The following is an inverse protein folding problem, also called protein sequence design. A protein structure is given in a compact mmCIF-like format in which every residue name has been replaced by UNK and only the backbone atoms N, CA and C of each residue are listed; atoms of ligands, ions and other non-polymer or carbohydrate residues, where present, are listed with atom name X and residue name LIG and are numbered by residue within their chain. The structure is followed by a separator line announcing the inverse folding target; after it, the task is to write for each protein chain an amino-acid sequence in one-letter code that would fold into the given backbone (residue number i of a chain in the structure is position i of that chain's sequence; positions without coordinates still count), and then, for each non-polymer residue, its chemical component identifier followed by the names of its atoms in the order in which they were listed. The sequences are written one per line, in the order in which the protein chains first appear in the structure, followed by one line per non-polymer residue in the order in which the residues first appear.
data_IF_867352992376
#
_entry.id   IF_867352992376
#
_cell.length_a   1.000
_cell.length_b   1.000
_cell.length_c   1.000
_cell.angle_alpha   90.00
_cell.angle_beta   90.00
_cell.angle_gamma   90.00
#
_symmetry.space_group_name_H-M   'P 1'
#
loop_
_entity.id
_entity.type
_entity.pdbx_description
1 polymer ?
#
# COMPACT_ATOMS: atom_id res chain seq x y z
N UNK A 1 0.10 -14.28 7.47
CA UNK A 1 -1.38 -14.94 5.95
C UNK A 1 -0.58 -14.99 4.78
N UNK A 2 -0.71 -15.61 3.69
CA UNK A 2 -0.35 -15.41 2.41
C UNK A 2 -0.02 -14.09 1.47
N UNK A 3 -0.92 -13.13 1.91
CA UNK A 3 -1.21 -11.93 1.43
C UNK A 3 -1.51 -10.78 2.64
N UNK A 4 0.03 -9.86 2.57
CA UNK A 4 -0.23 -9.03 3.45
C UNK A 4 -0.73 -8.00 3.48
N UNK A 5 -1.49 -7.49 2.18
CA UNK A 5 -2.40 -6.51 2.17
C UNK A 5 -3.73 -6.84 2.33
N UNK A 6 -4.41 -7.80 2.86
CA UNK A 6 -5.87 -8.25 3.15
C UNK A 6 -5.62 -7.48 4.50
N UNK A 7 -4.79 -7.72 5.23
CA UNK A 7 -4.56 -6.90 7.02
C UNK A 7 -5.10 -5.45 6.92
N UNK A 8 -4.77 -4.69 6.10
CA UNK A 8 -5.39 -3.59 5.78
C UNK A 8 -6.85 -3.41 6.04
N UNK A 9 -7.50 -4.54 6.22
CA UNK A 9 -8.82 -4.48 6.31
C UNK A 9 -9.30 -4.46 7.50
N UNK A 10 -8.41 -4.87 8.20
CA UNK A 10 -8.89 -4.28 9.70
C UNK A 10 -8.62 -3.41 10.71
N UNK A 11 -8.10 -2.68 9.84
CA UNK A 11 -7.53 -1.33 10.72
C UNK A 11 -8.60 -0.09 9.20
N UNK A 12 -9.41 -0.73 8.49
CA UNK A 12 -10.73 0.35 8.16
C UNK A 12 -11.51 0.80 8.78
N UNK A 13 -11.84 0.46 9.86
CA UNK A 13 -12.74 1.17 10.70
C UNK A 13 -12.44 2.55 11.08
N UNK A 14 -11.01 2.38 11.74
CA UNK A 14 -10.71 3.61 11.88
C UNK A 14 -9.90 4.55 11.09
N UNK A 15 -10.34 4.42 9.93
CA UNK A 15 -10.22 5.04 8.43
C UNK A 15 -11.52 5.54 8.00
N UNK A 16 -11.68 6.93 7.76
CA UNK A 16 -13.14 7.56 6.88
C UNK A 16 -12.82 7.68 5.38
N UNK A 17 -13.53 7.60 4.70
CA UNK A 17 -13.44 7.77 3.25
C UNK A 17 -13.52 9.31 2.50
N UNK A 18 -12.66 9.76 3.65
CA UNK A 18 -11.91 10.99 2.99
C UNK A 18 -10.25 10.86 2.23
N UNK A 19 -9.77 9.40 3.37
CA UNK A 19 -8.87 9.11 3.22
C UNK A 19 -7.79 9.89 5.02
N UNK A 20 -8.64 9.92 6.12
CA UNK A 20 -8.49 10.79 7.40
C UNK A 20 -8.56 9.59 8.38
N UNK A 21 -7.43 9.58 9.06
CA UNK A 21 -8.13 8.65 10.27
C UNK A 21 -9.54 9.40 11.52
N UNK A 22 -10.13 8.41 11.94
CA UNK A 22 -10.91 8.80 12.95
C UNK A 22 -10.27 9.22 14.53
N UNK A 23 -10.21 10.23 15.14
CA UNK A 23 -10.03 10.95 16.74
C UNK A 23 -8.49 11.32 15.98
N UNK A 24 -7.81 11.13 16.99
CA UNK A 24 -5.93 11.44 16.93
C UNK A 24 -5.21 10.13 15.99
N UNK A 25 -5.86 9.59 15.68
CA UNK A 25 -5.22 8.33 15.10
C UNK A 25 -4.27 8.98 13.59
N UNK A 26 -3.42 8.12 12.68
CA UNK A 26 -2.81 8.72 11.46
C UNK A 26 -3.21 7.58 10.96
N UNK A 27 -3.75 7.57 9.66
CA UNK A 27 -3.97 6.46 8.74
C UNK A 27 -3.19 5.57 8.13
N UNK A 28 -2.14 6.81 7.60
CA UNK A 28 -1.11 5.79 7.02
C UNK A 28 -0.51 5.07 8.06
N UNK A 29 -0.26 5.44 9.24
CA UNK A 29 0.49 4.95 10.69
C UNK A 29 -0.53 3.27 11.00
N UNK A 30 -1.28 3.48 10.76
CA UNK A 30 -2.55 2.18 10.94
C UNK A 30 -2.36 1.10 9.62
N UNK A 31 -2.41 1.58 8.82
CA UNK A 31 -2.06 0.61 7.31
C UNK A 31 -0.91 0.50 7.45
N UNK A 32 0.50 1.21 7.54
CA UNK A 32 1.55 0.59 7.45
C UNK A 32 2.16 -0.43 8.01
N UNK A 33 1.48 -0.39 9.64
CA UNK A 33 1.51 -1.42 11.05
C UNK A 33 0.55 -2.43 10.49
N UNK A 34 -0.39 -1.97 9.86
CA UNK A 34 -0.76 -3.82 9.29
C UNK A 34 -0.40 -4.28 8.47
N UNK A 35 0.61 -3.99 8.09
CA UNK A 35 1.91 -4.81 6.83
C UNK A 35 3.48 -5.16 7.65
N UNK A 36 3.52 -4.15 8.74
CA UNK A 36 5.11 -4.03 9.21
C UNK A 36 5.35 -5.51 9.96
N UNK A 37 4.47 -6.61 10.66
CA UNK A 37 5.00 -7.53 10.85
C UNK A 37 5.53 -8.62 9.80
N UNK A 38 4.85 -8.62 8.43
CA UNK A 38 5.36 -9.21 7.26
C UNK A 38 6.63 -8.65 6.17
N UNK A 39 7.01 -7.14 6.39
CA UNK A 39 7.73 -6.79 5.63
C UNK A 39 9.27 -7.21 5.86
N UNK A 40 9.87 -8.40 6.51
CA UNK A 40 10.67 -9.12 6.67
C UNK A 40 10.55 -10.50 5.85
N UNK A 41 9.64 -10.58 5.24
CA UNK A 41 9.26 -12.03 4.52
C UNK A 41 9.49 -11.23 3.06
N UNK A 42 8.97 -10.45 2.72
CA UNK A 42 9.62 -9.33 1.14
C UNK A 42 11.22 -9.10 1.61
N UNK A 43 11.93 -8.88 2.72
CA UNK A 43 13.17 -8.77 2.85
C UNK A 43 13.59 -9.84 2.59
N UNK A 44 13.40 -11.09 3.00
CA UNK A 44 13.45 -12.52 2.98
C UNK A 44 13.87 -12.90 1.53
N UNK A 45 13.62 -12.58 0.58
CA UNK A 45 13.57 -12.41 -0.97
C UNK A 45 15.33 -12.38 -1.43
N UNK A 46 15.95 -11.21 -0.23
CA UNK A 46 17.43 -10.72 -1.28
C UNK A 46 17.83 -11.45 -0.19
N UNK A 47 17.43 -10.79 1.13
CA UNK A 47 18.19 -11.28 2.77
C UNK A 47 17.82 -12.54 3.22
N UNK A 48 18.03 -14.05 2.83
CA UNK A 48 17.25 -15.17 3.50
C UNK A 48 17.25 -15.25 5.50
N UNK A 49 18.06 -14.53 5.40
CA UNK A 49 18.24 -14.35 7.47
C UNK A 49 17.17 -13.52 8.03
N UNK A 50 16.64 -12.88 6.70
CA UNK A 50 15.44 -12.06 7.64
C UNK A 50 14.09 -12.96 7.85
N UNK A 51 13.81 -13.95 6.95
CA UNK A 51 12.67 -15.01 7.79
C UNK A 51 12.64 -15.47 9.19
N UNK A 52 13.83 -15.89 9.85
CA UNK A 52 13.20 -16.17 11.29
C UNK A 52 13.15 -15.05 12.13
N UNK A 53 12.93 -14.02 11.53
CA UNK A 53 12.99 -12.46 12.16
C UNK A 53 11.41 -11.97 12.28
N UNK A 54 10.70 -12.76 11.05
CA UNK A 54 9.58 -12.87 11.73
C UNK A 54 8.64 -13.41 13.21
N UNK A 55 9.63 -14.09 13.88
CA UNK A 55 9.36 -14.46 15.46
C UNK A 55 9.38 -13.50 16.29
N UNK A 56 10.66 -12.25 16.14
CA UNK A 56 10.57 -11.02 16.78
C UNK A 56 9.52 -9.90 16.19
N UNK A 57 9.05 -9.75 14.93
CA UNK A 57 8.47 -9.24 14.61
C UNK A 57 6.38 -9.22 15.01
N UNK A 58 6.49 -10.32 14.86
CA UNK A 58 4.73 -11.13 15.46
C UNK A 58 5.19 -11.21 17.59
N UNK A 59 6.18 -10.63 17.60
CA UNK A 59 6.04 -10.59 19.67
C UNK A 59 5.26 -9.58 19.71
N UNK A 60 5.09 -9.79 20.79
CA UNK A 60 4.01 -8.68 21.66
C UNK A 60 5.32 -7.18 21.73
N UNK A 61 6.43 -7.68 21.66
CA UNK A 61 7.29 -6.06 22.05
C UNK A 61 7.66 -5.80 20.88
N UNK A 62 7.80 -7.09 19.35
CA UNK A 62 7.80 -6.65 18.27
C UNK A 62 6.53 -5.39 17.94
N UNK A 63 5.32 -5.69 18.14
CA UNK A 63 4.58 -5.22 17.91
C UNK A 63 4.40 -3.51 18.05
N UNK A 64 5.13 -2.97 19.41
CA UNK A 64 5.43 -1.54 19.95
C UNK A 64 6.68 -1.40 19.52
N UNK A 65 7.60 -2.15 18.75
CA UNK A 65 8.78 -1.47 18.89
C UNK A 65 9.14 -1.80 16.88
N UNK A 66 9.95 -2.96 16.95
CA UNK A 66 10.04 -3.10 15.15
C UNK A 66 9.42 -2.69 14.33
N UNK A 67 7.68 -2.92 14.78
CA UNK A 67 7.13 -2.77 13.79
C UNK A 67 6.53 -1.46 13.26
N UNK A 68 6.64 -0.57 14.67
CA UNK A 68 6.24 0.87 14.54
C UNK A 68 7.68 1.42 13.74
N UNK A 69 8.82 0.89 13.67
CA UNK A 69 10.22 1.71 12.95
C UNK A 69 9.47 1.31 11.89
N UNK A 70 9.36 -0.24 11.62
CA UNK A 70 9.08 -0.38 10.30
C UNK A 70 7.91 0.13 9.17
N UNK A 71 6.50 0.43 10.11
CA UNK A 71 5.75 1.18 9.32
C UNK A 71 6.21 2.75 9.22
N UNK A 72 7.16 3.75 10.12
CA UNK A 72 7.79 4.64 9.77
C UNK A 72 8.49 4.58 8.26
N UNK A 73 9.12 3.76 7.98
CA UNK A 73 9.82 3.52 6.43
C UNK A 73 8.67 2.94 5.86
N UNK A 74 7.91 2.40 6.01
CA UNK A 74 6.86 2.14 5.06
C UNK A 74 5.97 3.25 4.65
N UNK A 75 5.60 4.40 5.30
CA UNK A 75 5.24 5.47 5.70
C UNK A 75 5.93 6.32 4.34
N UNK A 76 7.27 6.64 5.20
CA UNK A 76 8.56 7.19 3.87
C UNK A 76 8.47 7.29 2.72
N UNK A 77 8.66 5.64 2.24
CA UNK A 77 8.56 4.87 1.06
C UNK A 77 6.73 4.97 0.31
N UNK A 78 6.26 5.15 1.10
CA UNK A 78 4.35 5.68 0.66
C UNK A 78 4.84 7.27 0.20
N UNK A 79 5.80 7.75 0.90
CA UNK A 79 5.44 9.59 0.28
C UNK A 79 6.42 9.88 -0.60
N UNK A 80 7.30 8.60 -1.18
CA UNK A 80 8.38 8.93 -1.94
C UNK A 80 7.55 8.23 -3.12
N UNK A 81 6.38 7.29 -3.44
CA UNK A 81 5.79 6.74 -4.21
C UNK A 81 4.70 6.95 -4.51
N UNK A 82 3.74 7.53 -3.60
CA UNK A 82 2.13 8.35 -3.73
C UNK A 82 2.30 8.81 -5.01
N UNK A 83 2.87 10.03 -5.50
CA UNK A 83 2.73 11.22 -6.77
C UNK A 83 2.86 9.76 -8.13
N UNK A 84 4.36 9.49 -7.99
CA UNK A 84 4.90 8.61 -9.24
C UNK A 84 3.50 7.61 -9.29
N UNK A 85 2.73 7.20 -8.62
CA UNK A 85 1.86 6.05 -8.71
C UNK A 85 0.65 6.74 -9.29
N UNK A 86 0.17 7.41 -8.37
CA UNK A 86 -0.79 8.34 -8.94
C UNK A 86 -0.65 8.89 -10.69
N UNK A 87 0.40 9.31 -11.29
CA UNK A 87 1.09 9.48 -12.18
C UNK A 87 0.57 8.26 -13.43
N UNK A 88 0.52 7.04 -13.07
CA UNK A 88 0.54 6.05 -13.95
C UNK A 88 -1.16 6.10 -13.99
N UNK A 89 -2.13 6.27 -13.62
CA UNK A 89 -3.71 7.36 -14.13
C UNK A 89 -3.64 7.91 -15.42
N UNK A 90 -4.31 7.02 -15.86
CA UNK A 90 -4.44 7.63 -17.87
C UNK A 90 -5.24 8.72 -17.60
N UNK A 91 -6.43 9.01 -16.74
CA UNK A 91 -7.70 10.37 -16.87
C UNK A 91 -6.91 11.01 -15.80
N UNK A 92 -7.17 12.01 -15.92
CA UNK A 92 -6.59 13.60 -15.18
C UNK A 92 -7.64 13.52 -14.18
N UNK A 93 -8.99 13.31 -14.04
CA UNK A 93 -9.91 12.92 -13.52
C UNK A 93 -9.78 12.31 -11.89
N UNK A 94 -9.28 11.15 -12.72
CA UNK A 94 -8.91 10.08 -11.67
C UNK A 94 -7.05 10.52 -10.40
N UNK A 95 -6.71 10.92 -11.11
CA UNK A 95 -5.20 11.42 -10.76
C UNK A 95 -5.95 12.41 -9.66
N UNK A 96 -6.81 13.67 -9.61
CA UNK A 96 -7.26 14.08 -9.05
C UNK A 96 -7.92 13.75 -7.56
N UNK A 97 -8.94 13.16 -8.04
CA UNK A 97 -9.72 12.25 -7.03
C UNK A 97 -8.78 11.42 -6.14
N UNK A 98 -7.90 10.20 -6.57
CA UNK A 98 -7.08 9.90 -6.10
C UNK A 98 -5.84 10.04 -4.99
N UNK A 99 -5.83 11.12 -5.09
CA UNK A 99 -4.11 12.41 -5.33
C UNK A 99 -5.08 13.15 -3.79
N UNK A 100 -6.39 13.28 -4.12
CA UNK A 100 -7.21 13.94 -2.32
C UNK A 100 -7.50 12.98 -1.47
N UNK A 101 -7.26 11.99 -1.43
CA UNK A 101 -7.77 10.70 -1.03
C UNK A 101 -6.52 10.04 -0.16
N UNK A 102 -5.76 9.94 -1.25
CA UNK A 102 -4.07 9.64 -1.06
C UNK A 102 -3.49 10.62 0.13
N UNK A 103 -3.81 11.85 -0.18
CA UNK A 103 -2.76 12.78 0.11
C UNK A 103 -3.29 12.88 2.20
N UNK A 104 -4.66 12.16 2.12
CA UNK A 104 -4.87 12.46 3.76
C UNK A 104 -4.83 13.71 4.23
N UNK A 105 -4.32 13.39 6.12
CA UNK A 105 -4.54 14.49 6.90
C UNK A 105 -3.02 15.08 6.68
N UNK A 106 -3.44 16.61 6.00
CA UNK A 106 -2.06 17.02 6.15
C UNK A 106 -2.04 17.76 7.92
N UNK A 107 -1.08 17.71 8.21
CA UNK A 107 -0.65 18.05 9.56
C UNK A 107 -0.11 19.52 9.62
N UNK A 108 -0.70 20.26 10.21
CA UNK A 108 -0.02 21.94 10.32
C UNK A 108 0.87 21.78 11.40
N UNK A 109 1.23 21.03 12.33
CA UNK A 109 2.94 21.28 13.04
C UNK A 109 3.35 19.69 12.66
N UNK A 110 3.98 19.05 12.02
CA UNK A 110 5.07 18.59 11.58
C UNK A 110 6.23 18.46 12.42
N UNK A 111 6.56 17.26 13.13
CA UNK A 111 7.65 16.97 14.00
C UNK A 111 7.41 17.23 15.76
N UNK A 112 5.76 17.28 16.03
CA UNK A 112 5.76 17.42 17.59
C UNK A 112 5.43 16.32 17.94
N UNK A 113 6.43 15.92 19.55
CA UNK A 113 5.88 14.64 20.18
C UNK A 113 4.73 13.95 20.29
N UNK A 114 3.81 15.19 20.62
CA UNK A 114 2.31 14.52 20.37
C UNK A 114 2.08 13.83 19.30
N UNK A 115 2.30 14.46 18.30
CA UNK A 115 1.95 13.60 16.73
C UNK A 115 3.27 11.92 16.31
N UNK A 116 3.85 12.24 17.12
CA UNK A 116 4.85 10.98 16.75
C UNK A 116 4.66 10.09 18.17
N UNK A 117 3.86 10.15 18.62
CA UNK A 117 3.17 9.22 19.83
C UNK A 117 1.79 9.19 19.14
N UNK A 118 1.25 9.66 18.41
CA UNK A 118 -0.05 9.10 17.86
C UNK A 118 0.02 8.58 16.51
N UNK A 119 1.28 8.70 15.58
CA UNK A 119 1.53 7.82 14.64
C UNK A 119 2.55 6.10 15.28
N UNK A 120 2.93 6.36 16.60
CA UNK A 120 3.65 4.78 17.36
C UNK A 120 2.20 4.20 17.49
N UNK A 121 1.71 4.81 18.57
CA UNK A 121 0.34 4.04 19.18
C UNK A 121 -0.63 3.81 17.64
N UNK A 122 -0.79 4.49 16.90
CA UNK A 122 -1.34 4.22 15.13
C UNK A 122 -0.75 2.74 14.80
N UNK A 123 0.25 2.86 14.31
CA UNK A 123 1.17 1.98 13.86
C UNK A 123 1.57 0.30 14.93
N UNK A 124 1.28 0.70 16.02
CA UNK A 124 1.12 -0.53 17.22
C UNK A 124 -0.21 -1.62 16.81
N UNK A 125 -1.51 0.20 16.68
CA UNK A 125 -2.62 -0.69 16.55
C UNK A 125 -2.81 -1.76 15.26
N UNK A 126 -2.15 -1.21 14.54
CA UNK A 126 -2.15 -1.72 13.33
C UNK A 126 -1.55 -3.00 13.08
N UNK A 127 -0.38 -3.06 13.59
CA UNK A 127 0.61 -4.47 13.59
C UNK A 127 -0.16 -5.80 14.68
N UNK A 128 -0.74 -5.03 16.13
CA UNK A 128 -1.43 -5.65 16.83
C UNK A 128 -2.50 -6.42 15.88
N UNK A 129 -3.56 -5.35 15.00
CA UNK A 129 -4.65 -6.19 14.23
C UNK A 129 -4.00 -7.36 13.39
N UNK A 130 -2.62 -7.27 12.63
CA UNK A 130 -2.43 -8.21 11.83
C UNK A 130 -1.92 -9.45 12.41
N UNK A 131 -1.19 -8.86 13.75
CA UNK A 131 -0.35 -10.32 14.72
C UNK A 131 -1.62 -11.17 15.38
N UNK A 132 -2.86 -10.06 15.86
CA UNK A 132 -3.91 -11.51 16.01
C UNK A 132 -5.00 -11.59 15.32
N UNK A 133 -5.24 -11.28 13.85
CA UNK A 133 -5.24 -12.36 12.60
C UNK A 133 -4.78 -13.33 12.53
N UNK A 134 -3.80 -13.21 12.70
CA UNK A 134 -2.35 -14.29 12.09
C UNK A 134 -2.62 -15.22 12.77
N UNK A 135 -2.59 -15.04 14.53
CA UNK A 135 -2.75 -15.93 15.59
C UNK A 135 -3.64 -16.78 16.02
N UNK A 136 -4.49 -15.69 15.04
CA UNK A 136 -6.24 -16.99 14.88
C UNK A 136 -6.83 -17.78 13.62
N UNK A 137 -5.81 -17.20 12.42
CA UNK A 137 -5.61 -17.96 12.00
C UNK A 137 -4.73 -19.61 11.01
N UNK A 138 -3.74 -19.04 11.57
CA UNK A 138 -2.46 -20.01 11.26
C UNK A 138 -2.57 -21.19 12.37
N UNK A 139 -2.37 -22.51 11.53
CA UNK A 139 -2.38 -23.88 11.95
C UNK A 139 -1.01 -23.96 13.19
N UNK A 140 -1.26 -24.26 14.28
CA UNK A 140 -1.29 -24.61 15.98
C UNK A 140 -1.15 -23.30 16.72
N UNK A 141 -1.32 -22.13 15.98
CA UNK A 141 -1.52 -20.67 17.20
C UNK A 141 -2.72 -20.93 18.03
N UNK A 142 -2.92 -19.78 18.28
CA UNK A 142 -3.66 -19.32 19.53
C UNK A 142 -5.49 -19.59 19.27
N UNK A 143 -5.29 -19.30 18.33
CA UNK A 143 -7.39 -19.17 17.64
C UNK A 143 -7.41 -20.82 16.89
N UNK A 144 -6.74 -21.99 16.40
CA UNK A 144 -6.46 -23.17 16.19
C UNK A 144 -7.00 -24.21 17.26
N UNK A 145 -6.18 -23.34 18.86
CA UNK A 145 -6.40 -24.34 20.05
C UNK A 145 -7.58 -23.86 20.95
N UNK A 146 -8.08 -22.79 20.48
CA UNK A 146 -9.66 -22.36 21.19
C UNK A 146 -10.63 -22.71 20.39
N UNK A 147 -10.20 -23.27 18.66
CA UNK A 147 -11.67 -23.98 18.64
C UNK A 147 -10.81 -24.66 17.06
N UNK A 148 -10.98 -25.66 18.06
CA UNK A 148 -10.14 -27.16 17.41
C UNK A 148 -10.95 -27.61 16.25
N UNK A 149 -12.10 -27.36 15.89
CA UNK A 149 -12.55 -27.52 14.41
C UNK A 149 -12.25 -26.97 13.47
N UNK A 150 -11.03 -26.16 13.57
CA UNK A 150 -10.44 -25.23 12.61
C UNK A 150 -9.00 -26.25 12.41
N UNK A 151 -8.50 -27.34 13.14
CA UNK A 151 -7.88 -28.50 12.51
C UNK A 151 -8.71 -29.18 11.97
N UNK A 152 -9.67 -29.46 11.68
CA UNK A 152 -10.60 -30.60 10.81
C UNK A 152 -9.94 -30.21 9.33
N UNK A 153 -9.98 -31.51 8.73
CA UNK A 153 -9.93 -31.57 7.12
C UNK A 153 -11.26 -31.75 6.20
N UNK A 154 -11.36 -30.81 5.54
CA UNK A 154 -12.11 -30.28 4.43
C UNK A 154 -11.53 -30.29 2.95
N UNK A 155 -12.12 -31.54 1.89
CA UNK A 155 -11.05 -32.02 0.94
C UNK A 155 -10.04 -31.60 0.83
N UNK A 156 -8.86 -32.31 1.64
CA UNK A 156 -7.89 -32.73 1.80
C UNK A 156 -6.70 -31.66 2.34
N UNK A 157 -7.56 -30.41 3.11
CA UNK A 157 -7.01 -29.12 3.45
C UNK A 157 -7.38 -28.77 4.94
N UNK A 158 -6.84 -28.60 6.40
CA UNK A 158 -7.07 -28.19 7.43
C UNK A 158 -8.01 -26.63 7.21
N UNK A 159 -9.25 -26.59 7.91
CA UNK A 159 -10.13 -25.57 7.96
C UNK A 159 -9.57 -23.81 8.13
N UNK A 160 -8.64 -24.24 8.85
CA UNK A 160 -7.94 -22.96 9.07
C UNK A 160 -6.79 -22.17 7.69
N UNK A 161 -6.75 -23.33 6.40
CA UNK A 161 -6.29 -22.47 5.19
C UNK A 161 -7.11 -22.30 5.00
N UNK A 162 -9.14 -22.72 4.77
CA UNK A 162 -10.05 -21.67 3.82
C UNK A 162 -9.70 -20.53 4.89
N UNK A 163 -10.31 -20.53 5.95
CA UNK A 163 -10.43 -19.68 6.95
C UNK A 163 -8.81 -18.20 6.23
N UNK A 164 -7.62 -18.81 6.31
CA UNK A 164 -6.89 -17.88 5.85
C UNK A 164 -6.88 -17.80 4.38
N UNK A 165 -7.23 -18.30 3.78
CA UNK A 165 -7.11 -17.77 1.90
C UNK A 165 -8.31 -17.02 1.55
N UNK A 166 -10.07 -17.87 2.32
CA UNK A 166 -10.87 -17.47 2.06
C UNK A 166 -11.22 -15.72 2.88
N UNK A 167 -10.23 -15.78 3.61
CA UNK A 167 -10.65 -14.80 4.49
C UNK A 167 -9.83 -13.11 4.22
N UNK A 168 -8.41 -13.56 3.40
CA UNK A 168 -8.02 -12.94 2.64
C UNK A 168 -8.75 -12.41 1.48
N UNK A 169 -9.83 -13.21 0.69
CA UNK A 169 -10.12 -13.05 -0.24
C UNK A 169 -11.47 -11.70 0.29
N UNK A 170 -11.98 -11.94 1.19
CA UNK A 170 -13.39 -11.05 1.84
C UNK A 170 -12.69 -10.10 1.93
N UNK A 171 -11.29 -9.72 2.80
CA UNK A 171 -10.74 -8.82 3.12
C UNK A 171 -10.31 -7.52 1.86
N UNK A 172 -9.89 -8.52 0.59
CA UNK A 172 -9.67 -7.40 -0.48
C UNK A 172 -10.83 -7.00 -1.21
N UNK A 173 -11.79 -7.68 -0.88
CA UNK A 173 -13.45 -6.99 -1.78
C UNK A 173 -13.67 -5.89 -0.57
N UNK A 174 -13.67 -6.03 0.62
CA UNK A 174 -13.86 -4.89 1.10
C UNK A 174 -12.69 -3.55 1.48
N UNK A 175 -11.73 -4.12 0.97
CA UNK A 175 -10.45 -2.61 0.45
C UNK A 175 -11.27 -2.22 -0.74
N UNK A 176 -11.38 -2.98 -1.70
CA UNK A 176 -11.91 -2.67 -2.98
C UNK A 176 -13.23 -2.08 -2.86
N UNK A 177 -14.23 -1.87 -1.73
CA UNK A 177 -15.40 -1.44 -1.70
C UNK A 177 -15.20 -0.23 -0.72
N UNK A 178 -14.40 -0.21 0.02
CA UNK A 178 -13.89 1.36 0.70
C UNK A 178 -13.15 2.14 -0.10
N UNK A 179 -12.16 1.65 -1.32
CA UNK A 179 -11.31 2.41 -1.88
C UNK A 179 -12.48 3.28 -3.06
N UNK A 180 -13.46 2.38 -3.72
CA UNK A 180 -14.66 2.88 -4.70
C UNK A 180 -15.41 3.78 -4.36
N UNK A 181 -15.91 3.48 -2.92
CA UNK A 181 -16.96 4.49 -1.90
C UNK A 181 -16.07 5.81 -1.60
N UNK A 182 -14.90 5.43 -0.97
CA UNK A 182 -13.89 6.66 -0.73
C UNK A 182 -13.67 7.69 -2.24
N UNK A 183 -13.36 6.95 -3.39
CA UNK A 183 -13.15 8.10 -4.41
C UNK A 183 -14.26 8.48 -5.45
N UNK A 184 -15.55 7.56 -4.92
CA UNK A 184 -16.86 7.80 -5.32
C UNK A 184 -17.20 9.35 -4.38
N UNK A 185 -17.03 9.34 -3.42
CA UNK A 185 -17.35 10.79 -2.57
C UNK A 185 -16.07 11.60 -2.18
N UNK A 186 -14.84 11.38 -2.95
CA UNK A 186 -14.16 12.22 -3.31
C UNK A 186 -14.12 13.49 -3.99
N UNK A 187 -14.10 14.93 -4.29
CA UNK A 187 -14.24 16.23 -5.10
C UNK A 187 -13.32 15.78 -6.18
N UNK A 188 -14.12 15.88 -7.55
CA UNK A 188 -13.31 15.60 -8.93
C UNK A 188 -12.30 17.41 -9.03
N UNK A 189 -12.68 18.01 -8.30
CA UNK A 189 -11.73 19.39 -8.93
C UNK A 189 -10.88 20.27 -7.84
N UNK A 190 -10.61 19.04 -6.28
CA UNK A 190 -10.01 20.33 -5.79
C UNK A 190 -9.02 20.15 -5.42
N UNK A 191 -7.71 19.33 -5.86
CA UNK A 191 -6.43 19.15 -5.76
C UNK A 191 -6.01 19.08 -7.13
N UNK A 192 -4.82 20.19 -7.07
CA UNK A 192 -4.05 20.09 -7.76
C UNK A 192 -3.36 18.44 -8.20
N UNK A 193 -3.33 17.75 -9.40
CA UNK A 193 -3.13 16.53 -9.42
C UNK A 193 -1.52 16.56 -9.45
N UNK A 194 -0.85 15.14 -9.38
CA UNK A 194 0.48 15.29 -10.17
C UNK A 194 0.73 15.07 -11.92
N UNK A 195 1.33 15.44 -12.33
CA UNK A 195 1.14 15.56 -14.09
C UNK A 195 1.57 13.98 -13.93
N UNK A 196 0.58 13.25 -15.25
CA UNK A 196 0.89 12.05 -15.38
C UNK A 196 2.00 12.01 -16.77
N UNK A 197 2.05 10.22 -16.82
CA UNK A 197 2.88 9.97 -18.37
C UNK A 197 2.66 10.10 -19.40
N UNK A 198 3.22 10.48 -20.96
CA UNK A 198 2.54 10.00 -22.02
C UNK A 198 2.29 8.12 -22.07
N UNK A 199 1.49 7.43 -22.94
CA UNK A 199 0.98 6.39 -23.03
C UNK A 199 1.86 5.34 -23.25
N UNK A 200 3.32 5.55 -23.97
CA UNK A 200 3.81 4.88 -24.34
C UNK A 200 5.10 4.71 -22.97
N UNK A 201 5.64 6.19 -22.60
CA UNK A 201 6.76 5.60 -21.21
C UNK A 201 5.74 4.88 -20.18
N UNK A 202 4.16 5.45 -19.97
CA UNK A 202 3.26 4.46 -18.89
C UNK A 202 3.30 3.25 -19.34
N UNK A 203 2.80 3.00 -20.48
CA UNK A 203 3.23 0.87 -21.23
C UNK A 203 4.64 0.74 -20.29
N UNK A 204 5.70 1.30 -21.14
CA UNK A 204 7.05 0.42 -20.64
C UNK A 204 7.15 0.71 -19.11
N UNK A 205 6.53 1.79 -18.34
CA UNK A 205 6.40 1.12 -16.86
C UNK A 205 5.51 0.16 -16.32
N UNK A 206 5.05 -0.23 -17.10
CA UNK A 206 3.58 -0.42 -16.42
C UNK A 206 4.41 -2.57 -16.62
N UNK A 207 5.26 -2.60 -17.78
CA UNK A 207 6.03 -3.69 -18.33
C UNK A 207 7.09 -3.88 -17.62
N UNK A 208 7.61 -2.95 -16.88
CA UNK A 208 8.74 -3.04 -16.42
C UNK A 208 8.89 -3.30 -14.74
N UNK A 209 7.17 -2.69 -14.37
CA UNK A 209 6.77 -2.93 -12.87
C UNK A 209 6.52 -4.57 -12.84
N UNK A 210 5.28 -4.94 -13.79
CA UNK A 210 5.07 -6.40 -14.33
C UNK A 210 6.19 -7.27 -14.54
N UNK A 211 7.23 -7.34 -15.13
CA UNK A 211 8.52 -7.83 -15.45
C UNK A 211 9.02 -8.16 -13.63
N UNK A 212 9.40 -7.17 -13.02
CA UNK A 212 10.01 -7.27 -11.96
C UNK A 212 9.54 -8.10 -11.12
N UNK A 213 8.19 -8.29 -10.84
CA UNK A 213 7.31 -8.79 -10.28
C UNK A 213 7.32 -10.30 -10.77
N UNK A 214 7.10 -10.69 -12.02
CA UNK A 214 6.89 -11.47 -12.24
C UNK A 214 8.61 -12.65 -12.66
N UNK A 215 9.55 -12.06 -12.69
CA UNK A 215 11.07 -12.38 -12.64
C UNK A 215 11.01 -12.49 -11.09
N UNK A 216 10.95 -11.70 -9.69
CA UNK A 216 11.75 -12.10 -8.64
C UNK A 216 10.34 -13.22 -7.97
N UNK A 217 9.38 -12.93 -8.33
CA UNK A 217 8.05 -14.29 -8.25
C UNK A 217 8.61 -15.58 -8.42
N UNK A 218 8.59 -15.60 -9.56
CA UNK A 218 9.57 -17.07 -10.24
C UNK A 218 10.77 -17.67 -9.87
N UNK A 219 11.82 -16.02 -9.22
CA UNK A 219 12.98 -16.70 -8.91
C UNK A 219 12.82 -17.83 -7.38
N UNK A 220 12.02 -16.84 -6.65
CA UNK A 220 11.51 -17.30 -5.01
C UNK A 220 11.01 -19.00 -5.49
N UNK A 221 9.84 -19.30 -5.86
CA UNK A 221 9.33 -20.14 -6.56
C UNK A 221 10.04 -21.47 -7.01
N UNK A 222 11.06 -20.80 -7.90
CA UNK A 222 12.42 -21.89 -7.89
C UNK A 222 12.96 -22.51 -6.47
N UNK A 223 13.31 -21.40 -5.76
CA UNK A 223 14.07 -21.58 -5.29
C UNK A 223 13.46 -22.31 -3.97
N UNK A 224 12.21 -22.03 -3.80
CA UNK A 224 11.34 -22.89 -2.79
C UNK A 224 11.22 -24.41 -3.37
N UNK A 225 11.09 -24.72 -4.90
CA UNK A 225 10.97 -26.07 -5.25
C UNK A 225 12.73 -26.22 -5.61
N UNK A 226 13.61 -26.15 -5.39
CA UNK A 226 14.56 -26.57 -5.49
C UNK A 226 15.00 -26.86 -3.52
N UNK A 227 14.58 -26.42 -2.60
CA UNK A 227 14.99 -26.83 -1.74
C UNK A 227 14.10 -27.54 -0.61
N UNK A 228 12.54 -27.71 -1.06
CA UNK A 228 11.84 -28.12 -0.62
C UNK A 228 11.12 -29.45 -1.53
N UNK A 229 11.42 -29.82 -3.17
CA UNK A 229 11.09 -30.83 -3.45
C UNK A 229 9.54 -30.63 -3.66
N UNK A 230 9.10 -29.69 -3.34
CA UNK A 230 7.36 -29.45 -3.31
C UNK A 230 7.10 -28.35 -3.90
N UNK A 231 6.14 -28.71 -5.16
CA UNK A 231 5.10 -27.95 -6.22
C UNK A 231 4.03 -27.47 -5.73
N UNK A 232 3.42 -27.88 -4.58
CA UNK A 232 2.23 -27.82 -4.30
C UNK A 232 1.86 -26.39 -4.62
N UNK A 233 0.47 -26.00 -4.83
CA UNK A 233 0.26 -24.84 -4.82
C UNK A 233 0.18 -23.73 -3.54
N UNK A 234 -0.19 -24.31 -2.86
CA UNK A 234 -0.14 -23.80 -1.35
C UNK A 234 0.99 -23.52 -0.67
N UNK A 235 1.82 -23.95 -0.91
CA UNK A 235 3.83 -23.84 -0.79
C UNK A 235 4.00 -22.77 -1.69
N UNK A 236 3.58 -22.54 -2.67
CA UNK A 236 4.15 -21.45 -3.81
C UNK A 236 3.55 -19.96 -4.07
N UNK A 237 2.06 -20.33 -3.61
CA UNK A 237 1.36 -19.01 -3.10
C UNK A 237 2.41 -18.23 -2.58
N UNK A 238 2.38 -18.39 -1.02
CA UNK A 238 3.10 -17.36 -0.20
C UNK A 238 4.95 -16.85 -0.91
N UNK A 239 5.33 -17.97 -1.60
CA UNK A 239 6.68 -17.97 -2.10
C UNK A 239 6.65 -17.13 -3.45
N UNK A 240 5.19 -17.00 -4.44
CA UNK A 240 5.20 -16.19 -5.46
C UNK A 240 4.47 -15.04 -5.00
N UNK A 241 3.83 -14.39 -3.87
CA UNK A 241 3.15 -13.51 -3.27
C UNK A 241 4.62 -12.33 -2.51
N UNK A 242 5.53 -13.38 -1.37
CA UNK A 242 6.06 -12.29 -1.27
C UNK A 242 7.64 -11.53 -2.49
N UNK A 243 7.77 -12.96 -3.40
CA UNK A 243 8.73 -12.52 -4.39
C UNK A 243 8.03 -11.61 -5.28
N UNK A 244 6.84 -12.14 -5.77
CA UNK A 244 6.36 -10.85 -6.61
C UNK A 244 5.99 -9.41 -5.87
N UNK A 245 5.88 -9.35 -4.82
CA UNK A 245 5.58 -8.08 -4.08
C UNK A 245 7.28 -7.03 -3.56
N UNK A 246 8.16 -8.24 -3.70
CA UNK A 246 9.84 -7.67 -3.27
C UNK A 246 9.97 -7.07 -5.07
N UNK A 247 9.73 -7.34 -6.15
CA UNK A 247 10.06 -7.28 -7.21
C UNK A 247 9.40 -6.31 -7.59
N UNK A 248 8.15 -5.55 -7.62
CA UNK A 248 7.34 -5.01 -7.33
C UNK A 248 7.54 -3.70 -6.52
N UNK A 249 8.05 -3.80 -5.53
CA UNK A 249 8.73 -2.61 -4.45
C UNK A 249 9.98 -1.91 -4.99
N UNK A 250 11.05 -3.22 -5.71
CA UNK A 250 12.24 -1.99 -5.70
C UNK A 250 12.08 -1.90 -7.58
N UNK A 251 11.15 -2.13 -8.48
CA UNK A 251 10.68 -1.78 -9.55
C UNK A 251 10.28 -0.13 -9.49
N UNK A 252 8.87 -0.12 -8.20
CA UNK A 252 8.72 0.82 -8.02
C UNK A 252 9.46 2.21 -7.73
N UNK A 253 10.12 1.40 -6.40
CA UNK A 253 11.52 2.49 -5.96
C UNK A 253 12.23 3.04 -7.04
N UNK A 254 12.30 2.22 -8.33
CA UNK A 254 13.41 2.61 -9.54
C UNK A 254 12.49 3.43 -10.20
N UNK A 255 11.19 3.34 -10.44
CA UNK A 255 10.83 4.11 -11.34
C UNK A 255 10.38 5.60 -10.17
N UNK A 256 10.40 5.58 -9.23
CA UNK A 256 9.92 6.62 -8.56
C UNK A 256 11.05 7.39 -8.36
N UNK A 257 11.83 6.89 -8.67
CA UNK A 257 13.76 7.70 -8.44
C UNK A 257 13.36 8.62 -10.24
N UNK A 258 13.34 7.59 -10.97
CA UNK A 258 13.05 7.93 -12.51
C UNK A 258 11.96 9.45 -12.39
N UNK A 259 11.20 9.16 -12.31
CA UNK A 259 9.77 9.99 -12.04
C UNK A 259 10.36 11.17 -11.41
N UNK A 260 10.93 11.10 -9.70
CA UNK A 260 11.25 12.76 -9.80
C UNK A 260 12.23 13.25 -9.92
N UNK A 261 13.12 12.46 -10.54
CA UNK A 261 14.52 12.96 -11.43
C UNK A 261 14.06 14.17 -12.52
N UNK A 262 12.75 13.78 -12.96
CA UNK A 262 11.95 14.55 -14.74
C UNK A 262 12.76 14.11 -15.32
N UNK A 263 13.39 13.20 -15.36
CA UNK A 263 14.10 12.06 -16.52
C UNK A 263 12.70 11.34 -17.50
N UNK A 264 11.63 11.37 -16.63
CA UNK A 264 10.38 10.70 -17.59
C UNK A 264 9.41 11.54 -18.39
N UNK A 265 9.81 12.90 -18.55
CA UNK A 265 9.36 14.19 -19.22
C UNK A 265 7.42 14.13 -18.71
N UNK A 266 6.73 15.12 -18.02
CA UNK A 266 6.14 14.99 -17.59
C UNK A 266 5.20 15.44 -18.04
N UNK A 267 3.67 15.52 -18.66
CA UNK A 267 3.58 15.71 -19.16
C UNK A 267 2.33 17.27 -18.89
N UNK A 268 3.03 18.37 -19.09
CA UNK A 268 2.37 19.27 -18.49
C UNK A 268 0.50 19.56 -18.92
N UNK A 269 -0.39 20.08 -18.11
CA UNK A 269 -1.97 20.23 -18.28
C UNK A 269 -1.89 21.22 -19.65
N UNK A 270 -2.51 21.35 -20.63
CA UNK A 270 -3.12 22.59 -21.18
C UNK A 270 -2.87 23.53 -20.32
N UNK A 271 -2.34 24.65 -20.23
CA UNK A 271 -2.46 25.59 -19.89
C UNK A 271 -3.88 26.38 -19.63
N UNK A 272 -4.53 26.88 -18.29
CA UNK A 272 -5.52 27.34 -18.30
C UNK A 272 -5.64 28.80 -19.35
N UNK A 273 -6.85 29.12 -20.26
CA UNK A 273 -6.56 29.90 -21.42
C UNK A 273 -6.11 31.06 -20.94
N UNK A 274 -5.12 32.04 -21.15
CA UNK A 274 -4.53 33.08 -20.82
C UNK A 274 -5.66 34.18 -20.74
N UNK A 275 -5.54 34.63 -19.59
CA UNK A 275 -6.51 35.77 -19.30
C UNK A 275 -6.41 36.68 -20.27
N UNK A 276 -7.47 37.46 -21.31
CA UNK A 276 -7.54 38.20 -22.16
C UNK A 276 -7.15 39.41 -21.21
N UNK A 277 -6.05 39.68 -22.84
CA UNK A 277 -5.80 41.02 -22.54
C UNK A 277 -6.29 42.14 -22.51
N UNK A 278 -6.68 43.19 -21.34
CA UNK A 278 -7.36 43.99 -20.83
C UNK A 278 -7.61 45.13 -22.16
N UNK A 279 -9.15 45.28 -23.20
CA UNK A 279 -9.19 46.22 -24.33
C UNK A 279 -8.97 47.14 -24.01
N UNK A 280 -7.98 47.72 -24.39
CA UNK A 280 -7.34 49.04 -24.86
C UNK A 280 -8.63 49.92 -24.91
N UNK A 281 -9.04 50.51 -23.93
CA UNK A 281 -10.04 51.65 -24.15
C UNK A 281 -9.42 53.19 -25.04
N UNK A 282 -9.80 52.66 -26.24
CA UNK A 282 -9.96 53.69 -26.81
C UNK A 282 -10.24 55.18 -26.53
N UNK A 283 -9.44 56.39 -26.94
CA UNK A 283 -9.32 58.09 -26.36
C UNK A 283 -11.06 58.30 -26.91
N UNK A 284 -11.80 58.72 -25.49
CA UNK A 284 -12.68 59.65 -25.67
C UNK A 284 -12.45 60.86 -26.30
N UNK A 285 -13.31 60.88 -27.94
CA UNK A 285 -13.29 62.27 -28.89
C UNK A 285 -14.23 63.24 -28.30
N UNK A 286 -13.55 64.53 -27.19
CA UNK A 286 -14.49 65.33 -27.07
C UNK A 286 -14.24 66.53 -28.22
N UNK A 287 -15.70 66.94 -28.34
CA UNK A 287 -15.98 68.34 -28.88
C UNK A 287 -17.11 68.52 -29.87
N UNK A 288 -17.36 69.53 -30.21
CA UNK A 288 -17.49 70.80 -29.11
C UNK A 288 -18.87 71.03 -28.70
#
# INVERSE_FOLDING_TARGET
MPFTLSHAAAVLPGIRRDGTARGRLVASALVAGSFAPDATYYVATVVPAAMPFGRVTHSALGVVTVDVATACLLVACWVLLREPLIALLRRASWRSRVHAVARGQVWRRPGSWALAGWFALSAAIGSATHVVWDAFTHPDRWGTRLVPALGHELAGFPLCWYAQYGGSALALAGIGWFTVTALRRAPAAATAAPPGLDPRRRRAVLVLLAGCGAVVALYRCLRWYAFYGDASVLGLIPSACFGGGTGLALGLLVYAGAWRSGRLGRTAHPTAPEPAAPARSGPDRTSP
#
